data_IF_300022597792
#
_entry.id   IF_300022597792
#
_cell.length_a   1.000
_cell.length_b   1.000
_cell.length_c   1.000
_cell.angle_alpha   90.00
_cell.angle_beta   90.00
_cell.angle_gamma   90.00
#
_symmetry.space_group_name_H-M   'P 1'
#
loop_
_entity.id
_entity.type
_entity.pdbx_description
1 polymer ?
#
# COMPACT_ATOMS: atom_id res chain seq x y z
N UNK A 1 -37.00 65.39 2.61
CA UNK A 1 -37.46 65.07 3.83
C UNK A 1 -38.45 64.24 4.35
N UNK A 2 -38.72 62.84 4.34
CA UNK A 2 -39.10 62.20 4.56
C UNK A 2 -38.74 60.61 4.73
N UNK A 3 -38.82 60.17 6.63
CA UNK A 3 -38.13 59.38 7.37
C UNK A 3 -38.99 58.21 6.53
N UNK A 4 -38.05 57.20 6.98
CA UNK A 4 -38.80 55.83 6.56
C UNK A 4 -38.35 54.62 7.49
N UNK A 5 -39.04 54.82 8.67
CA UNK A 5 -38.82 53.55 9.78
C UNK A 5 -39.21 52.57 9.22
N UNK A 6 -38.20 51.72 9.16
CA UNK A 6 -38.53 49.97 9.49
C UNK A 6 -38.93 49.32 10.72
N UNK A 7 -39.86 48.54 10.71
CA UNK A 7 -40.17 47.91 12.05
C UNK A 7 -39.08 46.84 12.67
N UNK A 8 -38.83 46.64 13.44
CA UNK A 8 -37.71 45.70 14.37
C UNK A 8 -38.96 43.89 14.52
N UNK A 9 -38.41 43.04 14.24
CA UNK A 9 -39.47 41.48 14.37
C UNK A 9 -38.47 41.05 16.15
N UNK A 10 -39.22 41.20 16.59
CA UNK A 10 -39.11 40.34 18.08
C UNK A 10 -39.56 39.27 18.48
N UNK A 11 -38.51 38.32 18.70
CA UNK A 11 -38.51 36.81 18.45
C UNK A 11 -38.59 37.00 20.15
N UNK A 12 -39.79 36.00 20.42
CA UNK A 12 -40.10 35.45 21.59
C UNK A 12 -39.38 34.40 21.98
N UNK A 13 -38.76 33.87 22.99
CA UNK A 13 -38.85 32.09 23.09
C UNK A 13 -39.17 32.23 24.65
N UNK A 14 -39.82 31.40 25.38
CA UNK A 14 -40.20 31.01 26.27
C UNK A 14 -39.43 30.47 27.60
N UNK A 15 -39.54 31.31 28.76
CA UNK A 15 -38.38 30.73 29.72
C UNK A 15 -39.68 30.04 30.45
N UNK A 16 -38.92 28.81 31.06
CA UNK A 16 -39.94 27.54 31.75
C UNK A 16 -39.24 27.73 33.19
N UNK A 17 -40.40 28.37 34.26
CA UNK A 17 -39.49 28.07 35.56
C UNK A 17 -39.61 26.71 36.45
N UNK A 18 -38.81 26.76 37.42
CA UNK A 18 -38.82 25.47 37.84
C UNK A 18 -37.75 25.60 39.42
N UNK A 19 -38.32 26.16 39.92
CA UNK A 19 -38.14 26.03 41.52
C UNK A 19 -38.15 24.33 42.02
N UNK A 20 -37.10 23.99 43.49
CA UNK A 20 -36.66 24.82 44.46
C UNK A 20 -35.81 23.71 45.02
N UNK A 21 -34.71 24.05 46.02
CA UNK A 21 -33.99 23.00 46.99
C UNK A 21 -34.22 22.42 47.90
N UNK A 22 -33.97 20.70 48.18
CA UNK A 22 -34.42 20.84 49.81
C UNK A 22 -32.85 19.65 50.31
N UNK A 23 -32.80 20.37 51.12
CA UNK A 23 -31.70 19.61 52.77
C UNK A 23 -31.06 18.66 52.42
N UNK A 24 -29.52 19.38 52.89
CA UNK A 24 -29.04 18.76 54.32
C UNK A 24 -29.60 17.49 55.04
N UNK A 25 -28.66 16.57 54.98
CA UNK A 25 -28.58 15.58 55.92
C UNK A 25 -27.21 14.75 55.93
N UNK A 26 -26.13 15.28 57.05
CA UNK A 26 -25.59 14.16 57.66
C UNK A 26 -25.74 13.70 59.10
N UNK A 27 -25.80 12.33 59.85
CA UNK A 27 -24.13 12.69 59.72
C UNK A 27 -23.61 10.53 60.02
N UNK A 28 -22.41 10.07 59.94
CA UNK A 28 -21.88 9.15 61.10
C UNK A 28 -20.95 8.35 60.66
N UNK A 29 -19.67 8.63 61.07
CA UNK A 29 -18.75 7.71 61.39
C UNK A 29 -18.64 6.50 61.83
N UNK A 30 -18.43 5.51 61.88
CA UNK A 30 -17.69 4.33 62.45
C UNK A 30 -16.34 3.32 62.45
N UNK A 31 -16.07 3.83 63.10
CA UNK A 31 -14.43 3.29 63.41
C UNK A 31 -14.55 2.02 64.07
N UNK A 32 -13.99 0.86 63.59
CA UNK A 32 -13.48 -0.48 64.57
C UNK A 32 -12.93 -1.08 63.25
N UNK A 33 -11.77 -1.45 63.18
CA UNK A 33 -10.75 -1.84 64.73
C UNK A 33 -10.41 -3.38 64.37
N UNK A 34 -9.13 -3.81 64.54
CA UNK A 34 -8.75 -5.67 64.60
C UNK A 34 -9.09 -6.54 64.09
N UNK A 35 -7.65 -7.21 63.34
CA UNK A 35 -7.35 -8.01 63.82
C UNK A 35 -5.82 -8.21 63.47
N UNK A 36 -4.40 -8.96 63.91
CA UNK A 36 -3.47 -9.39 63.91
C UNK A 36 -3.16 -10.59 63.77
N UNK A 37 -1.74 -11.54 63.34
CA UNK A 37 -1.36 -12.49 63.19
C UNK A 37 -1.79 -13.57 62.01
N UNK A 38 -0.67 -14.03 61.41
CA UNK A 38 0.48 -14.56 62.27
C UNK A 38 1.02 -15.39 61.05
N UNK A 39 2.60 -15.19 61.15
CA UNK A 39 4.02 -16.10 61.02
C UNK A 39 3.41 -17.09 59.78
N UNK A 40 4.96 -17.62 59.37
CA UNK A 40 5.48 -18.94 59.44
C UNK A 40 6.71 -18.58 58.51
N UNK A 41 7.83 -19.08 59.09
CA UNK A 41 8.77 -19.34 58.40
C UNK A 41 9.01 -20.77 58.38
N UNK A 42 9.93 -20.79 57.22
CA UNK A 42 10.63 -22.27 56.94
C UNK A 42 11.51 -22.41 55.80
N UNK A 43 12.77 -22.11 55.78
CA UNK A 43 13.84 -22.97 55.13
C UNK A 43 13.88 -24.10 55.71
N UNK A 44 15.39 -24.73 54.83
CA UNK A 44 16.49 -24.91 53.94
C UNK A 44 16.50 -25.75 52.74
N UNK A 45 17.63 -25.71 52.43
CA UNK A 45 18.72 -26.71 51.33
C UNK A 45 17.56 -27.32 50.18
N UNK A 46 19.01 -27.32 48.76
CA UNK A 46 19.80 -28.39 48.43
C UNK A 46 21.22 -27.53 48.07
N UNK A 47 22.17 -28.15 48.06
CA UNK A 47 23.97 -28.01 47.59
C UNK A 47 23.22 -29.25 46.30
N UNK A 48 24.19 -29.03 45.14
CA UNK A 48 25.02 -29.80 44.39
C UNK A 48 25.51 -29.20 43.03
N UNK A 49 26.64 -28.68 42.54
CA UNK A 49 27.52 -29.29 42.08
C UNK A 49 27.35 -30.64 40.98
N UNK A 50 28.28 -29.80 39.75
CA UNK A 50 29.11 -30.44 38.54
C UNK A 50 27.94 -31.92 37.65
N UNK A 51 28.58 -31.48 37.02
CA UNK A 51 29.15 -32.27 35.64
C UNK A 51 28.87 -31.36 34.22
N UNK A 52 30.14 -31.09 33.58
CA UNK A 52 30.79 -31.52 32.90
C UNK A 52 30.70 -32.49 31.36
N UNK A 53 30.97 -30.98 30.29
CA UNK A 53 31.56 -32.15 29.05
C UNK A 53 30.50 -32.34 27.85
N UNK A 54 30.39 -31.87 26.67
CA UNK A 54 30.58 -32.59 25.44
C UNK A 54 29.75 -32.55 24.80
N UNK A 55 29.16 -31.75 24.08
CA UNK A 55 29.10 -31.99 22.42
C UNK A 55 29.54 -31.61 21.33
N UNK A 56 30.31 -30.92 20.75
CA UNK A 56 30.77 -30.83 19.41
C UNK A 56 29.78 -31.87 18.24
N UNK A 57 29.78 -32.03 17.09
CA UNK A 57 28.80 -32.06 16.06
C UNK A 57 27.88 -32.19 15.73
N UNK A 58 27.32 -31.38 14.68
CA UNK A 58 26.37 -31.42 13.90
C UNK A 58 26.16 -29.77 13.16
N UNK A 59 26.41 -29.12 12.33
CA UNK A 59 26.62 -28.25 11.99
C UNK A 59 27.41 -28.23 10.84
N UNK A 60 26.99 -29.25 9.42
CA UNK A 60 27.66 -29.29 8.31
C UNK A 60 26.85 -29.77 7.57
N UNK A 61 25.14 -29.85 7.35
CA UNK A 61 24.70 -30.67 6.33
C UNK A 61 23.19 -29.89 6.77
N UNK A 62 23.17 -28.48 6.41
CA UNK A 62 21.96 -27.95 6.02
C UNK A 62 22.14 -26.96 4.79
N UNK A 63 23.24 -26.77 4.03
CA UNK A 63 23.58 -26.17 3.36
C UNK A 63 23.59 -26.41 1.42
N UNK A 64 23.38 -27.72 1.26
CA UNK A 64 23.09 -28.25 0.55
C UNK A 64 22.18 -29.05 -0.46
N UNK A 65 20.82 -28.52 0.77
CA UNK A 65 19.54 -28.84 0.29
C UNK A 65 19.01 -27.91 -0.78
N UNK A 66 18.81 -26.36 -0.24
CA UNK A 66 18.34 -25.17 -0.80
C UNK A 66 19.02 -24.86 -2.11
N UNK A 67 20.23 -25.72 -2.55
CA UNK A 67 20.39 -25.56 -4.25
C UNK A 67 20.18 -26.43 -4.88
N UNK A 68 19.38 -27.42 -4.33
CA UNK A 68 18.99 -28.98 -5.14
C UNK A 68 17.06 -28.37 -5.94
N UNK A 69 16.37 -27.58 -5.28
CA UNK A 69 15.17 -27.13 -5.26
C UNK A 69 15.34 -26.37 -6.83
N UNK A 70 15.65 -25.08 -6.72
CA UNK A 70 16.08 -24.20 -7.99
C UNK A 70 16.55 -25.14 -9.26
N UNK A 71 16.95 -26.06 -9.55
CA UNK A 71 17.48 -26.70 -10.57
C UNK A 71 16.91 -27.67 -11.34
N UNK A 72 15.32 -28.47 -10.11
CA UNK A 72 14.75 -28.84 -10.55
C UNK A 72 13.17 -28.69 -11.66
N UNK A 73 12.93 -27.12 -11.51
CA UNK A 73 12.14 -26.38 -11.72
C UNK A 73 12.25 -26.09 -13.56
N UNK A 74 13.42 -25.93 -13.71
CA UNK A 74 14.54 -25.56 -15.13
C UNK A 74 14.29 -26.74 -15.95
N UNK A 75 14.55 -27.66 -15.37
CA UNK A 75 14.36 -29.32 -16.40
C UNK A 75 13.23 -29.68 -16.86
N UNK A 76 11.44 -28.90 -16.21
CA UNK A 76 10.61 -29.82 -16.92
C UNK A 76 10.06 -28.43 -18.22
N UNK A 77 10.33 -27.50 -18.38
CA UNK A 77 10.21 -26.37 -19.61
C UNK A 77 10.83 -26.60 -20.49
N UNK A 78 11.94 -27.19 -20.66
CA UNK A 78 12.68 -27.46 -22.15
C UNK A 78 11.92 -28.52 -22.70
N UNK A 79 11.08 -29.43 -22.69
CA UNK A 79 10.53 -29.88 -23.98
C UNK A 79 8.58 -29.83 -24.61
N UNK A 80 8.63 -29.13 -25.22
CA UNK A 80 8.04 -28.52 -26.30
C UNK A 80 8.02 -27.51 -27.14
N UNK A 81 9.16 -27.73 -28.11
CA UNK A 81 9.28 -27.58 -29.04
C UNK A 81 9.10 -28.59 -30.18
N UNK A 82 7.85 -28.43 -30.34
CA UNK A 82 7.06 -28.91 -31.93
C UNK A 82 7.51 -28.14 -32.85
N UNK A 83 8.41 -28.61 -33.92
CA UNK A 83 8.72 -28.29 -35.33
C UNK A 83 7.84 -27.73 -36.23
N UNK A 84 7.89 -26.84 -36.70
CA UNK A 84 7.17 -26.42 -38.09
C UNK A 84 7.12 -26.95 -39.02
N UNK A 85 5.70 -27.46 -39.30
CA UNK A 85 4.92 -28.14 -40.84
C UNK A 85 5.56 -27.00 -41.96
N UNK A 86 6.63 -27.37 -43.24
CA UNK A 86 6.51 -26.75 -44.23
C UNK A 86 5.28 -26.68 -44.80
N UNK A 87 4.68 -25.57 -44.96
CA UNK A 87 3.75 -26.01 -46.26
C UNK A 87 3.69 -24.65 -47.75
N UNK A 88 3.38 -25.00 -48.59
CA UNK A 88 4.12 -24.65 -49.67
C UNK A 88 3.61 -22.92 -50.31
N UNK A 89 4.56 -22.49 -50.96
CA UNK A 89 4.19 -21.59 -52.04
C UNK A 89 2.72 -21.15 -52.60
N UNK A 90 2.07 -20.26 -51.93
CA UNK A 90 0.98 -19.89 -52.73
C UNK A 90 1.39 -18.36 -53.56
N UNK A 91 0.89 -18.62 -54.81
CA UNK A 91 1.34 -17.52 -55.98
C UNK A 91 0.80 -16.17 -55.86
N UNK A 92 2.13 -15.25 -56.39
CA UNK A 92 1.56 -13.98 -56.65
C UNK A 92 0.71 -13.60 -57.35
N UNK A 93 -0.61 -12.92 -56.82
CA UNK A 93 -1.59 -11.91 -56.90
C UNK A 93 -1.11 -10.73 -57.18
N UNK A 94 -1.24 -10.05 -58.52
CA UNK A 94 -0.13 -8.42 -58.87
C UNK A 94 -1.63 -7.84 -58.37
N UNK A 95 -1.87 -7.42 -57.51
CA UNK A 95 -2.67 -6.41 -56.73
C UNK A 95 -2.46 -4.48 -57.23
N UNK A 96 -2.74 -4.50 -57.98
CA UNK A 96 -2.17 -2.77 -58.39
C UNK A 96 -2.38 -1.56 -57.23
N UNK A 97 -1.43 -1.43 -56.69
CA UNK A 97 -1.32 -0.08 -55.43
C UNK A 97 -2.41 1.11 -56.11
N UNK A 98 -2.96 1.11 -55.98
CA UNK A 98 -3.74 2.53 -55.95
C UNK A 98 -3.59 3.28 -55.00
N UNK A 99 -2.81 4.83 -55.06
CA UNK A 99 -2.36 5.60 -55.04
C UNK A 99 -3.47 6.25 -53.31
N UNK A 100 -3.03 6.61 -52.28
CA UNK A 100 -3.49 7.01 -51.07
C UNK A 100 -3.97 8.37 -51.17
N UNK A 101 -5.07 8.71 -51.25
CA UNK A 101 -5.88 9.81 -51.44
C UNK A 101 -5.04 11.28 -50.63
N UNK A 102 -4.83 12.12 -51.28
CA UNK A 102 -4.13 13.27 -50.66
C UNK A 102 -4.85 13.78 -49.69
N UNK A 103 -3.97 13.70 -48.37
CA UNK A 103 -4.77 13.67 -47.19
C UNK A 103 -5.27 15.44 -47.52
N UNK A 104 -5.96 16.16 -46.74
CA UNK A 104 -6.64 17.87 -46.83
C UNK A 104 -5.80 18.84 -46.37
N UNK A 105 -4.97 19.21 -47.00
CA UNK A 105 -3.79 20.27 -46.64
C UNK A 105 -4.49 21.19 -45.46
N UNK A 106 -4.60 20.97 -43.66
CA UNK A 106 -4.93 22.11 -43.25
C UNK A 106 -4.65 22.93 -43.62
N UNK A 107 -4.52 24.32 -43.54
CA UNK A 107 -4.57 26.11 -43.44
C UNK A 107 -3.85 26.16 -42.53
N UNK A 108 -2.68 26.37 -42.39
CA UNK A 108 -1.90 26.93 -41.54
C UNK A 108 -2.14 28.22 -41.11
N UNK A 109 -2.82 28.23 -39.60
CA UNK A 109 -3.48 29.66 -39.87
C UNK A 109 -2.46 30.05 -38.62
N UNK A 110 -2.60 31.51 -38.28
CA UNK A 110 -1.68 32.44 -38.27
C UNK A 110 -1.87 33.10 -36.98
N UNK A 111 -1.47 32.04 -35.75
CA UNK A 111 -1.44 32.53 -33.89
C UNK A 111 -0.13 32.86 -33.88
N UNK A 112 0.42 33.95 -34.08
CA UNK A 112 2.51 33.61 -33.89
C UNK A 112 2.48 34.12 -32.87
N UNK A 113 1.40 35.07 -32.08
CA UNK A 113 2.18 35.99 -30.77
C UNK A 113 2.04 35.44 -29.73
N UNK A 114 0.80 34.90 -29.49
CA UNK A 114 -0.01 34.56 -27.88
C UNK A 114 0.41 33.04 -27.86
N UNK A 115 1.44 32.50 -28.71
CA UNK A 115 2.07 30.95 -28.94
C UNK A 115 3.22 31.08 -28.40
N UNK A 116 4.08 32.09 -27.97
CA UNK A 116 4.95 32.25 -27.05
C UNK A 116 5.89 32.14 -25.84
N UNK A 117 4.78 32.49 -25.44
CA UNK A 117 4.75 31.91 -23.95
C UNK A 117 4.09 30.62 -23.17
N UNK A 118 2.91 30.14 -24.42
CA UNK A 118 2.35 28.93 -24.05
C UNK A 118 3.77 27.81 -24.50
N UNK A 119 4.22 27.90 -25.44
CA UNK A 119 5.29 27.39 -25.98
C UNK A 119 6.40 27.10 -24.59
N UNK A 120 7.02 28.58 -24.03
CA UNK A 120 7.70 28.95 -22.90
C UNK A 120 7.91 27.69 -22.01
N UNK A 121 6.64 27.56 -21.71
CA UNK A 121 6.17 26.91 -19.79
C UNK A 121 5.80 25.39 -20.51
N UNK A 122 5.54 25.28 -21.22
CA UNK A 122 5.56 23.74 -21.78
C UNK A 122 7.05 22.93 -22.07
N UNK A 123 7.55 24.11 -22.75
CA UNK A 123 9.33 23.49 -23.18
C UNK A 123 9.51 22.92 -21.63
N UNK A 124 9.51 23.61 -20.60
CA UNK A 124 10.22 23.82 -19.55
C UNK A 124 9.86 22.57 -18.50
N UNK A 125 8.29 22.04 -18.49
CA UNK A 125 7.59 21.24 -18.23
C UNK A 125 8.29 20.01 -18.98
N UNK A 126 7.98 19.91 -20.46
CA UNK A 126 8.67 18.60 -21.24
C UNK A 126 9.96 18.54 -20.67
N UNK A 127 11.25 19.25 -20.54
CA UNK A 127 12.17 19.53 -20.44
C UNK A 127 12.59 18.88 -18.78
N UNK A 128 11.76 19.23 -17.69
CA UNK A 128 11.51 18.35 -16.48
C UNK A 128 11.09 17.24 -16.35
N UNK A 129 10.21 16.49 -17.22
CA UNK A 129 9.56 15.54 -17.40
C UNK A 129 10.67 14.67 -17.61
N UNK A 130 11.18 15.30 -18.83
CA UNK A 130 12.11 14.32 -19.73
C UNK A 130 13.60 14.18 -18.88
N UNK A 131 13.72 14.74 -18.13
CA UNK A 131 14.66 14.88 -17.02
C UNK A 131 14.65 13.84 -15.62
N UNK A 132 13.05 13.83 -15.24
CA UNK A 132 12.55 12.45 -14.31
C UNK A 132 12.76 11.01 -15.12
N UNK A 133 12.01 11.03 -16.23
CA UNK A 133 12.15 9.64 -17.12
C UNK A 133 13.30 9.24 -17.18
N UNK A 134 14.62 10.32 -17.60
CA UNK A 134 15.85 9.53 -17.58
C UNK A 134 16.29 8.76 -15.66
N UNK A 135 15.98 9.83 -14.84
CA UNK A 135 16.66 8.96 -13.15
C UNK A 135 15.51 7.70 -12.90
N UNK A 136 14.12 7.67 -12.99
CA UNK A 136 13.56 7.20 -13.13
C UNK A 136 13.55 5.37 -14.09
N UNK A 137 14.52 4.47 -13.76
CA UNK A 137 14.94 3.55 -14.63
C UNK A 137 13.81 2.47 -14.09
N UNK A 138 14.09 1.30 -15.00
CA UNK A 138 12.66 0.19 -14.24
C UNK A 138 13.64 -0.68 -13.44
N UNK A 139 14.99 -0.92 -13.98
CA UNK A 139 15.67 -1.57 -13.41
C UNK A 139 15.67 -1.07 -11.45
N UNK A 140 15.54 0.16 -11.32
CA UNK A 140 16.05 1.14 -9.93
C UNK A 140 15.08 0.96 -9.20
N UNK A 141 13.68 0.55 -9.84
CA UNK A 141 12.25 0.75 -9.42
C UNK A 141 12.44 -1.01 -8.92
N UNK A 142 12.32 -2.05 -9.58
CA UNK A 142 12.53 -2.99 -9.17
C UNK A 142 13.43 -3.36 -8.23
N UNK A 143 14.61 -2.91 -8.41
CA UNK A 143 15.55 -3.43 -6.43
C UNK A 143 14.97 -2.36 -5.64
N UNK A 144 14.45 -1.37 -5.56
CA UNK A 144 13.75 -1.16 -4.29
C UNK A 144 12.49 -1.79 -4.02
N UNK A 145 12.16 -2.29 -4.89
CA UNK A 145 10.63 -3.17 -4.53
C UNK A 145 11.16 -4.38 -4.05
N UNK A 146 12.06 -5.12 -4.40
CA UNK A 146 12.35 -6.54 -3.77
C UNK A 146 12.96 -5.44 -2.85
N UNK A 147 13.94 -5.33 -2.69
CA UNK A 147 14.19 -4.58 -1.46
C UNK A 147 13.10 -4.17 -0.02
N UNK A 148 12.30 -3.46 -0.56
CA UNK A 148 10.67 -3.68 0.58
C UNK A 148 10.29 -4.68 0.77
N UNK A 149 10.38 -5.50 -0.50
CA UNK A 149 9.40 -6.73 0.03
C UNK A 149 10.64 -7.56 1.26
N UNK A 150 11.81 -7.19 0.89
CA UNK A 150 12.75 -8.23 1.99
C UNK A 150 12.52 -7.94 3.33
N UNK A 151 12.79 -6.24 3.39
CA UNK A 151 12.41 -5.84 4.64
C UNK A 151 11.20 -6.07 5.73
N UNK A 152 10.21 -5.74 4.26
CA UNK A 152 8.50 -6.14 4.82
C UNK A 152 8.47 -7.50 5.57
N UNK A 153 9.22 -8.78 4.64
CA UNK A 153 8.85 -9.99 5.42
C UNK A 153 9.61 -10.05 6.96
N UNK A 154 10.60 -9.36 6.79
CA UNK A 154 11.38 -9.54 8.27
C UNK A 154 11.45 -8.12 9.12
N UNK A 155 10.54 -6.87 8.81
CA UNK A 155 9.88 -6.65 9.90
C UNK A 155 8.57 -7.14 10.40
N UNK A 156 7.87 -7.64 9.72
CA UNK A 156 6.53 -8.94 9.95
C UNK A 156 7.09 -9.74 10.93
N UNK A 157 7.94 -10.50 10.83
CA UNK A 157 8.42 -11.58 11.53
C UNK A 157 9.17 -11.36 12.77
N UNK A 158 9.50 -10.25 13.01
CA UNK A 158 10.32 -9.41 14.36
C UNK A 158 8.97 -8.77 15.42
N UNK A 159 7.78 -8.94 13.98
CA UNK A 159 6.66 -8.31 15.16
C UNK A 159 6.15 -9.35 15.98
N UNK A 160 6.29 -10.70 15.55
CA UNK A 160 5.83 -11.77 16.76
C UNK A 160 6.32 -11.69 18.08
N UNK A 161 7.68 -11.77 17.99
CA UNK A 161 8.28 -11.75 19.56
C UNK A 161 8.05 -10.24 20.66
N UNK A 162 7.91 -9.49 19.59
CA UNK A 162 7.45 -7.60 20.10
C UNK A 162 6.20 -7.71 20.77
N UNK A 163 5.22 -8.14 19.87
CA UNK A 163 3.94 -8.26 20.16
C UNK A 163 3.45 -9.51 21.26
N UNK A 164 4.49 -10.25 21.44
CA UNK A 164 4.27 -11.42 22.80
C UNK A 164 4.94 -10.67 23.77
N UNK A 165 6.18 -9.67 23.97
CA UNK A 165 6.94 -9.21 25.05
C UNK A 165 5.88 -7.95 25.49
N UNK A 166 5.31 -6.89 24.52
CA UNK A 166 4.28 -6.65 25.18
C UNK A 166 2.68 -6.73 25.45
N UNK A 167 2.69 -7.84 25.09
CA UNK A 167 1.03 -8.81 25.27
C UNK A 167 1.48 -9.22 26.77
N UNK A 168 2.52 -10.14 27.10
CA UNK A 168 3.11 -10.60 28.29
C UNK A 168 2.92 -9.27 29.34
N UNK A 169 3.81 -8.13 29.11
CA UNK A 169 3.84 -7.36 30.05
C UNK A 169 2.35 -6.24 30.62
N UNK A 170 1.34 -6.25 29.48
CA UNK A 170 0.31 -6.28 29.57
C UNK A 170 -0.84 -7.01 30.34
N UNK A 171 -0.42 -8.01 30.22
CA UNK A 171 -1.15 -9.09 30.84
C UNK A 171 -0.65 -8.71 32.33
N UNK A 172 0.79 -9.11 32.96
CA UNK A 172 0.89 -9.24 34.23
C UNK A 172 0.49 -7.48 34.75
N UNK A 173 0.64 -6.69 34.18
CA UNK A 173 0.31 -5.49 34.44
C UNK A 173 -1.28 -5.30 34.79
N UNK A 174 -1.80 -5.50 33.97
CA UNK A 174 -3.47 -6.05 34.02
C UNK A 174 -4.00 -7.23 34.54
N UNK A 175 -4.04 -8.18 35.16
CA UNK A 175 -3.85 -8.96 35.25
C UNK A 175 -4.92 -9.93 34.70
N UNK A 176 -5.34 -9.76 33.33
CA UNK A 176 -5.58 -10.07 32.09
C UNK A 176 -4.86 -11.12 31.42
N UNK A 177 -5.37 -12.76 31.48
CA UNK A 177 -4.30 -13.37 30.96
C UNK A 177 -5.11 -13.52 29.29
N UNK A 178 -6.13 -12.92 29.13
CA UNK A 178 -6.81 -12.85 27.46
C UNK A 178 -5.92 -12.29 26.67
N UNK A 179 -5.15 -11.29 27.55
CA UNK A 179 -4.43 -10.26 26.63
C UNK A 179 -3.11 -11.32 25.94
N UNK A 180 -2.13 -12.28 26.85
CA UNK A 180 -1.30 -13.38 26.68
C UNK A 180 -2.10 -13.61 25.33
N UNK A 181 -3.03 -14.62 26.16
CA UNK A 181 -3.73 -15.26 24.55
C UNK A 181 -3.60 -14.59 23.17
N UNK A 182 -4.04 -13.20 23.31
CA UNK A 182 -3.54 -12.58 21.92
C UNK A 182 -2.45 -12.42 21.47
N UNK A 183 -1.47 -12.04 22.64
CA UNK A 183 0.12 -12.31 22.36
C UNK A 183 0.54 -13.81 21.60
N UNK A 184 0.06 -14.46 21.95
CA UNK A 184 0.30 -15.60 21.75
C UNK A 184 -0.31 -16.36 20.57
N UNK A 185 -1.20 -16.00 20.10
CA UNK A 185 -2.38 -16.22 18.78
C UNK A 185 -1.28 -15.32 17.76
N UNK A 186 -1.29 -14.06 18.19
CA UNK A 186 -0.67 -13.30 16.94
C UNK A 186 1.21 -13.88 16.55
N UNK A 187 1.63 -15.20 17.26
CA UNK A 187 3.02 -15.62 17.27
C UNK A 187 2.66 -16.35 16.07
N UNK A 188 1.22 -17.01 15.67
CA UNK A 188 0.56 -17.78 14.59
C UNK A 188 0.42 -17.53 14.15
N UNK A 189 -0.09 -16.41 13.73
CA UNK A 189 -0.69 -15.49 13.12
C UNK A 189 0.17 -14.86 11.74
N UNK A 190 1.40 -14.56 12.32
CA UNK A 190 2.70 -13.63 11.54
C UNK A 190 3.21 -15.07 10.30
N UNK A 191 3.61 -16.11 10.71
CA UNK A 191 3.72 -16.83 9.25
C UNK A 191 2.69 -17.40 8.43
N UNK A 192 1.31 -17.31 8.96
CA UNK A 192 0.23 -17.13 7.92
C UNK A 192 0.11 -16.01 7.27
N UNK A 193 0.25 -15.09 7.82
CA UNK A 193 0.08 -13.51 7.15
C UNK A 193 1.70 -13.57 5.98
N UNK A 194 2.97 -14.10 6.69
CA UNK A 194 4.12 -13.77 5.75
C UNK A 194 3.24 -14.84 4.17
N UNK A 195 3.19 -16.08 4.78
CA UNK A 195 2.93 -16.71 3.26
C UNK A 195 2.14 -16.35 2.60
N UNK A 196 0.84 -15.44 3.12
CA UNK A 196 -0.43 -14.67 1.99
C UNK A 196 0.46 -13.53 1.41
N UNK A 197 1.06 -12.86 2.20
CA UNK A 197 1.99 -11.54 1.45
C UNK A 197 2.97 -12.28 0.37
N UNK A 198 3.67 -13.21 0.92
CA UNK A 198 4.80 -14.01 -0.09
C UNK A 198 4.08 -14.58 -1.48
N UNK A 199 2.95 -15.39 -1.38
CA UNK A 199 2.48 -15.88 -2.82
C UNK A 199 1.75 -14.96 -3.57
N UNK A 200 0.46 -14.08 -3.12
CA UNK A 200 -0.29 -13.39 -3.59
C UNK A 200 0.30 -12.22 -4.00
N UNK A 201 1.73 -11.84 -3.93
CA UNK A 201 2.54 -10.71 -4.34
C UNK A 201 2.89 -11.57 -5.62
N UNK A 202 3.72 -12.81 -5.62
CA UNK A 202 3.85 -13.30 -7.14
C UNK A 202 3.37 -13.22 -7.79
N UNK A 203 1.88 -13.29 -7.46
CA UNK A 203 0.55 -14.41 -8.19
C UNK A 203 -0.36 -12.86 -8.99
N UNK A 204 0.26 -11.49 -7.90
CA UNK A 204 -0.19 -10.38 -8.54
C UNK A 204 1.16 -9.75 -9.75
N UNK A 205 1.92 -10.13 -10.18
CA UNK A 205 3.08 -9.69 -10.56
C UNK A 205 3.09 -10.65 -12.07
N UNK A 206 2.35 -12.00 -12.00
CA UNK A 206 2.15 -12.88 -13.06
C UNK A 206 0.99 -12.52 -14.04
N UNK A 207 -0.44 -11.61 -12.99
CA UNK A 207 -1.19 -11.08 -13.33
C UNK A 207 -1.09 -9.64 -14.15
N UNK A 208 -0.14 -8.99 -14.10
CA UNK A 208 -0.16 -7.70 -14.46
C UNK A 208 0.66 -8.93 -15.90
N UNK A 209 1.56 -9.18 -16.00
CA UNK A 209 2.56 -10.04 -17.17
C UNK A 209 1.55 -10.23 -18.05
N UNK A 210 0.63 -11.26 -17.77
CA UNK A 210 -0.24 -11.89 -18.40
C UNK A 210 -1.58 -11.24 -19.23
N UNK A 211 -1.66 -9.88 -18.90
CA UNK A 211 -2.62 -8.59 -19.28
C UNK A 211 -2.75 -7.57 -20.07
N UNK A 212 -2.12 -7.70 -21.32
CA UNK A 212 -1.38 -6.57 -21.97
C UNK A 212 -2.66 -5.53 -22.36
N UNK A 213 -1.98 -4.39 -22.53
CA UNK A 213 -3.35 -3.74 -22.74
C UNK A 213 -2.60 -2.28 -23.12
N UNK A 214 -2.98 -1.58 -24.31
CA UNK A 214 -2.61 -0.80 -24.87
C UNK A 214 -3.46 0.74 -24.82
N UNK A 215 -2.72 1.68 -24.95
CA UNK A 215 -2.83 3.07 -24.70
C UNK A 215 -2.49 3.92 -26.12
N UNK A 216 -3.43 4.98 -26.75
CA UNK A 216 -2.95 5.19 -28.11
C UNK A 216 -2.09 6.27 -28.06
N UNK A 217 -2.22 7.15 -26.60
CA UNK A 217 -1.55 8.32 -26.38
C UNK A 217 -0.69 8.37 -25.32
N UNK A 218 0.98 8.81 -24.98
CA UNK A 218 1.67 9.12 -24.27
C UNK A 218 1.18 10.24 -23.53
N UNK A 219 0.02 11.36 -24.23
CA UNK A 219 -0.19 12.51 -22.95
C UNK A 219 -0.83 12.14 -22.22
N UNK A 220 -1.92 11.09 -21.75
CA UNK A 220 -2.09 10.96 -20.44
C UNK A 220 -1.18 10.73 -19.59
N UNK A 221 -0.11 9.80 -19.52
CA UNK A 221 0.91 9.45 -18.49
C UNK A 221 1.60 10.62 -18.18
N UNK A 222 1.88 11.40 -19.24
CA UNK A 222 2.93 12.50 -19.05
C UNK A 222 1.86 13.78 -18.03
N UNK A 223 0.46 13.78 -18.61
CA UNK A 223 -0.56 14.46 -17.47
C UNK A 223 -0.65 14.41 -16.35
N UNK A 224 -0.80 12.46 -16.07
CA UNK A 224 -0.67 11.92 -14.95
C UNK A 224 0.65 12.33 -14.27
N UNK A 225 1.46 11.88 -14.35
CA UNK A 225 3.12 12.01 -13.71
C UNK A 225 2.77 13.64 -13.20
N UNK A 226 2.83 14.53 -14.14
CA UNK A 226 2.63 16.06 -13.62
C UNK A 226 1.48 16.16 -12.61
N UNK A 227 0.32 15.93 -12.34
CA UNK A 227 -0.60 15.72 -11.26
C UNK A 227 0.15 14.59 -9.84
N UNK A 228 0.62 13.76 -10.48
CA UNK A 228 1.16 13.41 -9.40
C UNK A 228 2.30 13.91 -8.79
N UNK A 229 3.13 14.53 -9.32
CA UNK A 229 3.71 15.84 -8.78
C UNK A 229 3.59 16.78 -8.26
N UNK A 230 2.47 17.28 -8.32
CA UNK A 230 1.95 18.26 -7.61
C UNK A 230 1.17 17.30 -6.08
N UNK A 231 0.53 16.57 -6.40
CA UNK A 231 0.23 16.02 -4.86
C UNK A 231 1.40 15.26 -4.64
N UNK A 232 2.52 14.72 -4.79
CA UNK A 232 4.07 14.73 -3.60
C UNK A 232 3.82 15.72 -3.20
N UNK A 233 4.27 17.46 -3.55
CA UNK A 233 4.59 18.54 -3.08
C UNK A 233 3.45 18.85 -2.29
N UNK A 234 2.16 18.24 -2.33
CA UNK A 234 0.82 18.80 -1.59
C UNK A 234 0.67 18.18 -0.12
N UNK A 235 1.31 16.93 -0.47
CA UNK A 235 1.19 16.10 1.09
C UNK A 235 2.10 16.37 1.59
N UNK A 236 3.57 16.52 0.79
CA UNK A 236 5.02 17.33 1.91
C UNK A 236 4.57 18.64 2.86
N UNK A 237 4.24 19.03 1.48
CA UNK A 237 3.51 20.71 2.13
C UNK A 237 2.34 20.51 3.65
N UNK A 238 1.80 20.01 2.98
CA UNK A 238 0.46 19.80 4.19
C UNK A 238 1.42 18.91 5.53
N UNK A 239 1.98 17.68 5.23
CA UNK A 239 2.49 17.13 6.58
C UNK A 239 3.30 17.89 7.40
N UNK A 240 4.09 19.11 6.69
CA UNK A 240 5.02 19.93 7.58
C UNK A 240 3.67 21.01 8.29
N UNK A 241 2.81 21.24 7.58
CA UNK A 241 2.07 22.02 8.39
C UNK A 241 1.31 21.51 9.78
N UNK A 242 0.61 20.02 9.37
CA UNK A 242 0.38 19.26 10.27
C UNK A 242 0.98 19.06 11.87
N UNK A 243 2.55 18.61 11.02
CA UNK A 243 3.62 18.66 12.16
C UNK A 243 3.46 19.51 12.78
N UNK A 244 3.78 20.76 12.24
CA UNK A 244 4.25 22.09 13.33
C UNK A 244 2.72 22.28 14.24
N UNK A 245 1.49 22.23 13.51
CA UNK A 245 0.37 22.16 14.27
C UNK A 245 0.18 21.48 15.60
N UNK A 246 0.53 20.33 14.98
CA UNK A 246 0.16 19.38 16.56
C UNK A 246 1.26 18.95 17.09
N UNK A 247 2.54 19.69 17.30
CA UNK A 247 3.41 19.55 17.85
C UNK A 247 4.21 17.91 17.64
N UNK A 248 4.42 17.46 16.68
CA UNK A 248 4.07 16.42 16.84
C UNK A 248 4.53 15.45 15.12
N UNK A 249 5.51 14.73 15.17
CA UNK A 249 5.93 14.30 13.76
C UNK A 249 5.38 12.88 13.06
N UNK A 250 4.41 12.46 13.98
CA UNK A 250 3.21 11.31 13.39
C UNK A 250 2.85 12.31 12.17
N UNK A 251 2.24 13.37 11.95
CA UNK A 251 1.57 13.98 10.83
C UNK A 251 2.25 13.95 9.86
N UNK A 252 3.21 14.52 9.85
CA UNK A 252 4.25 14.57 8.45
C UNK A 252 4.54 13.18 8.22
N UNK A 253 4.73 12.16 8.88
CA UNK A 253 5.37 11.10 8.50
C UNK A 253 4.30 10.19 7.99
N UNK A 254 3.24 10.29 8.31
CA UNK A 254 2.09 10.20 7.53
C UNK A 254 1.99 10.60 6.08
N UNK A 255 1.99 11.56 5.80
CA UNK A 255 1.45 12.73 4.45
C UNK A 255 3.20 12.47 3.86
N UNK A 256 4.54 12.23 4.33
CA UNK A 256 5.58 11.53 3.63
C UNK A 256 5.06 10.25 3.09
N UNK A 257 4.49 9.51 4.10
CA UNK A 257 4.69 8.37 3.05
C UNK A 257 3.54 8.11 2.24
N UNK A 258 2.70 8.59 2.22
CA UNK A 258 1.76 8.92 0.80
C UNK A 258 2.18 9.46 -0.33
N UNK A 259 3.28 10.86 0.31
CA UNK A 259 4.05 11.38 -0.80
C UNK A 259 5.10 10.29 -1.43
N UNK A 260 5.46 9.56 -0.40
CA UNK A 260 6.40 8.48 -1.27
C UNK A 260 6.01 7.46 -1.94
N UNK A 261 4.58 6.92 -1.96
CA UNK A 261 3.86 6.14 -2.50
C UNK A 261 3.27 6.83 -4.07
N UNK A 262 2.96 8.26 -3.97
CA UNK A 262 2.52 9.04 -5.02
C UNK A 262 4.06 8.90 -5.78
N UNK A 263 5.07 9.13 -5.66
CA UNK A 263 6.16 9.56 -6.26
C UNK A 263 6.44 7.97 -7.10
N UNK A 264 6.21 6.77 -6.56
CA UNK A 264 6.24 5.49 -7.19
C UNK A 264 5.24 5.53 -8.17
N UNK A 265 3.78 5.95 -7.74
CA UNK A 265 2.89 5.94 -8.89
C UNK A 265 3.28 7.10 -10.03
N UNK A 266 3.83 7.79 -10.29
CA UNK A 266 4.68 8.95 -10.96
C UNK A 266 5.51 8.32 -12.10
N UNK A 267 6.58 7.54 -10.77
CA UNK A 267 7.85 6.25 -11.40
C UNK A 267 7.33 5.33 -12.68
N UNK A 268 5.99 5.28 -12.53
CA UNK A 268 5.10 3.74 -12.91
C UNK A 268 4.66 4.63 -14.76
N UNK A 269 4.32 5.68 -14.47
CA UNK A 269 3.37 6.53 -15.63
C UNK A 269 4.86 6.54 -16.54
N UNK A 270 5.68 7.21 -15.96
CA UNK A 270 6.77 7.36 -16.92
C UNK A 270 7.46 5.91 -16.99
N UNK A 271 7.69 4.81 -17.15
CA UNK A 271 7.64 3.22 -17.44
C UNK A 271 6.49 2.04 -17.64
N UNK A 272 5.77 2.38 -18.55
CA UNK A 272 4.21 1.95 -19.08
C UNK A 272 4.77 0.29 -19.24
N UNK A 273 5.42 0.37 -19.69
CA UNK A 273 6.30 -1.36 -19.76
C UNK A 273 6.17 -2.01 -19.28
N UNK A 274 6.49 -1.52 -17.57
CA UNK A 274 6.69 -2.50 -16.36
C UNK A 274 5.18 -2.34 -15.72
N UNK A 275 4.08 -2.21 -16.09
CA UNK A 275 2.67 -2.30 -16.53
C UNK A 275 2.26 -3.47 -17.51
N UNK A 276 3.20 -3.46 -18.71
CA UNK A 276 2.52 -4.68 -19.94
C UNK A 276 1.44 -3.66 -20.21
N UNK A 277 1.88 -2.72 -20.50
CA UNK A 277 0.99 -1.03 -21.51
C UNK A 277 1.95 -0.80 -22.54
N UNK A 278 2.14 -1.09 -23.90
CA UNK A 278 2.28 -0.13 -24.79
C UNK A 278 1.58 0.68 -25.23
N UNK A 279 2.09 1.82 -25.69
CA UNK A 279 1.86 3.05 -26.05
C UNK A 279 2.35 3.66 -27.63
N UNK A 280 1.11 3.99 -27.87
CA UNK A 280 1.21 4.15 -29.54
C UNK A 280 -0.10 2.85 -30.31
N UNK A 281 -0.86 3.56 -30.87
CA UNK A 281 -1.51 2.86 -31.82
C UNK A 281 -3.05 3.61 -31.80
N UNK A 282 -3.75 2.85 -32.89
CA UNK A 282 -4.86 3.70 -33.13
C UNK A 282 -5.64 2.77 -32.44
N UNK A 283 -5.86 3.19 -31.03
CA UNK A 283 -6.85 2.78 -30.03
C UNK A 283 -8.14 3.09 -30.45
N UNK A 284 -9.30 3.00 -29.85
CA UNK A 284 -10.35 3.81 -30.45
C UNK A 284 -10.98 4.48 -28.79
N UNK A 285 -12.11 5.14 -29.00
CA UNK A 285 -12.10 5.79 -27.57
C UNK A 285 -12.29 5.02 -26.38
N UNK A 286 -13.38 3.71 -26.24
CA UNK A 286 -13.24 2.65 -25.39
C UNK A 286 -12.22 1.56 -25.07
N UNK A 287 -11.49 1.32 -26.07
CA UNK A 287 -9.66 0.92 -25.71
C UNK A 287 -8.98 1.58 -24.80
N UNK A 288 -8.81 3.28 -25.38
CA UNK A 288 -8.25 3.98 -24.54
C UNK A 288 -8.84 4.17 -23.03
N UNK A 289 -9.91 4.76 -22.47
CA UNK A 289 -10.86 4.34 -21.69
C UNK A 289 -10.27 2.96 -21.19
N UNK A 290 -10.17 1.42 -21.19
CA UNK A 290 -10.02 0.40 -21.03
C UNK A 290 -8.09 0.46 -20.39
N UNK A 291 -7.54 1.02 -21.25
CA UNK A 291 -5.74 0.97 -21.05
C UNK A 291 -5.74 2.25 -19.93
N UNK A 292 -6.67 3.23 -19.91
CA UNK A 292 -6.63 3.79 -18.47
C UNK A 292 -6.52 3.38 -17.20
N UNK A 293 -8.21 2.50 -16.90
CA UNK A 293 -8.79 2.23 -16.03
C UNK A 293 -7.12 0.82 -15.69
N UNK A 294 -7.07 0.23 -16.92
CA UNK A 294 -5.76 -1.22 -16.67
C UNK A 294 -4.83 -0.48 -16.10
N UNK A 295 -4.28 0.67 -16.47
CA UNK A 295 -3.19 1.64 -16.11
C UNK A 295 -3.41 1.68 -14.46
N UNK A 296 -4.59 2.20 -13.71
CA UNK A 296 -4.92 2.60 -12.30
C UNK A 296 -4.68 1.08 -11.63
N UNK A 297 -5.41 -0.14 -12.48
CA UNK A 297 -5.57 -1.14 -11.30
C UNK A 297 -3.81 -2.04 -11.12
N UNK A 298 -3.49 -1.74 -12.30
CA UNK A 298 -2.13 -2.65 -12.77
C UNK A 298 -1.19 -1.83 -11.19
N UNK A 299 -1.60 -0.26 -11.17
CA UNK A 299 -0.33 0.19 -11.00
C UNK A 299 -0.57 -0.03 -8.86
N UNK A 300 -1.78 -0.09 -9.01
CA UNK A 300 -2.09 -0.71 -7.79
C UNK A 300 -1.06 -2.00 -7.45
N UNK A 301 -1.15 -2.96 -7.64
CA UNK A 301 -0.94 -3.85 -8.28
C UNK A 301 1.52 -3.85 -7.79
N UNK A 302 1.26 -3.16 -8.56
CA UNK A 302 3.00 -2.90 -8.39
C UNK A 302 3.24 -1.67 -7.38
N UNK A 303 2.32 -1.20 -6.50
CA UNK A 303 2.60 -0.32 -5.40
C UNK A 303 2.81 -1.13 -4.19
N UNK A 304 1.89 -2.50 -4.33
CA UNK A 304 2.08 -3.41 -3.01
C UNK A 304 3.52 -3.80 -1.83
N UNK A 305 4.78 -3.38 -2.96
CA UNK A 305 5.86 -4.05 -2.39
C UNK A 305 6.15 -2.92 -1.34
N UNK A 306 5.99 -1.98 -1.78
CA UNK A 306 5.78 -0.74 -0.95
C UNK A 306 5.55 -0.83 0.04
N UNK A 307 3.49 -0.84 -0.37
CA UNK A 307 2.78 -0.65 1.01
C UNK A 307 3.20 -1.61 1.80
N UNK A 308 3.29 -2.81 1.74
CA UNK A 308 3.82 -4.20 2.35
C UNK A 308 4.81 -3.96 3.29
N UNK A 309 6.09 -3.51 2.25
CA UNK A 309 7.55 -3.23 2.95
C UNK A 309 7.31 -2.12 4.07
N UNK A 310 6.95 -0.76 3.64
CA UNK A 310 6.90 0.29 4.57
C UNK A 310 5.81 -0.13 5.58
N UNK A 311 4.84 -0.79 5.58
CA UNK A 311 3.10 -0.80 6.85
C UNK A 311 3.87 -2.03 7.69
N UNK A 312 4.64 -2.75 7.23
CA UNK A 312 5.02 -3.84 7.73
C UNK A 312 6.43 -3.38 8.82
N UNK A 313 7.20 -2.32 8.16
CA UNK A 313 8.20 -2.00 8.98
C UNK A 313 7.74 -1.17 10.38
N UNK A 314 6.53 0.42 9.91
CA UNK A 314 6.31 0.81 10.56
C UNK A 314 4.93 0.27 11.49
N UNK A 315 4.89 -0.72 11.49
CA UNK A 315 4.34 -1.96 12.43
C UNK A 315 4.87 -2.32 13.65
N UNK A 316 5.93 -2.85 13.07
CA UNK A 316 6.97 -3.33 13.75
C UNK A 316 7.80 -2.39 14.67
N UNK A 317 8.13 -0.91 14.52
CA UNK A 317 8.34 -0.33 14.61
C UNK A 317 7.70 0.51 16.17
N UNK A 318 5.90 0.43 15.74
CA UNK A 318 5.32 1.35 16.73
C UNK A 318 5.36 -0.06 18.13
N UNK A 319 5.20 -1.19 17.76
CA UNK A 319 5.62 -2.50 18.65
C UNK A 319 6.74 -2.08 19.52
N UNK A 320 7.79 -1.53 18.57
CA UNK A 320 8.95 -1.66 19.64
C UNK A 320 8.87 -0.71 20.63
N UNK A 321 8.42 0.28 19.92
CA UNK A 321 8.35 1.66 21.05
C UNK A 321 7.69 1.37 22.22
N UNK A 322 6.56 0.54 21.69
CA UNK A 322 5.18 0.54 22.34
C UNK A 322 5.95 -0.81 23.62
N UNK A 323 7.43 -1.61 23.50
CA UNK A 323 7.61 -1.86 24.30
C UNK A 323 8.82 -1.39 25.78
N UNK A 324 8.32 -0.06 25.79
CA UNK A 324 8.91 1.06 26.33
C UNK A 324 7.46 1.66 27.24
N UNK A 325 6.82 2.09 26.44
CA UNK A 325 5.51 2.48 26.62
C UNK A 325 4.57 1.97 27.87
N UNK A 326 4.80 0.61 27.34
CA UNK A 326 3.70 0.09 28.48
C UNK A 326 4.24 0.26 30.32
N UNK A 327 5.51 0.16 30.21
CA UNK A 327 6.05 0.79 31.39
C UNK A 327 5.43 2.25 32.25
N UNK A 328 4.96 3.11 31.43
CA UNK A 328 5.02 4.47 31.38
C UNK A 328 3.32 4.66 31.24
N UNK A 329 2.76 4.07 30.83
CA UNK A 329 1.64 4.73 30.50
C UNK A 329 0.47 3.59 29.83
N UNK A 330 -0.09 2.88 30.38
CA UNK A 330 -0.67 1.86 30.19
C UNK A 330 -1.49 1.77 29.11
N UNK A 331 -2.42 2.88 29.16
CA UNK A 331 -3.81 2.87 28.57
C UNK A 331 -3.26 3.41 26.56
N UNK A 332 -2.12 4.05 26.56
CA UNK A 332 -1.57 4.43 25.32
C UNK A 332 -0.36 3.22 24.84
N UNK A 333 0.00 2.35 25.96
CA UNK A 333 0.52 0.91 25.19
C UNK A 333 -0.60 0.09 24.42
N UNK A 334 -1.79 0.03 25.01
CA UNK A 334 -2.42 -1.02 24.64
C UNK A 334 -3.01 -0.82 23.53
N UNK A 335 -3.62 0.82 23.16
CA UNK A 335 -4.04 1.43 21.87
C UNK A 335 -2.79 1.16 20.75
N UNK A 336 -1.53 1.80 21.10
CA UNK A 336 -0.62 1.71 19.95
C UNK A 336 -0.20 0.05 19.53
N UNK A 337 -0.32 -0.71 20.72
CA UNK A 337 -0.53 -2.01 20.77
C UNK A 337 -1.21 -2.73 19.19
N UNK A 338 -2.58 -2.28 19.56
CA UNK A 338 -3.55 -2.50 18.78
C UNK A 338 -3.79 -1.89 17.44
N UNK A 339 -3.00 -0.66 17.50
CA UNK A 339 -2.83 0.12 16.21
C UNK A 339 -1.63 -0.73 15.43
N UNK A 340 -0.70 -1.12 15.58
CA UNK A 340 0.27 -1.66 15.01
C UNK A 340 -0.10 -3.24 14.63
N UNK A 341 -1.01 -4.09 15.28
CA UNK A 341 -1.15 -4.81 14.64
C UNK A 341 -2.06 -4.93 13.53
N UNK A 342 -3.06 -3.73 13.21
CA UNK A 342 -4.30 -3.79 12.83
C UNK A 342 -2.78 -3.30 11.28
N UNK A 343 -2.39 -2.56 11.58
CA UNK A 343 -1.05 -2.14 10.60
C UNK A 343 -0.57 -3.24 9.93
N UNK A 344 -0.19 -3.92 10.62
CA UNK A 344 0.67 -5.23 10.15
C UNK A 344 -0.26 -6.15 9.48
N UNK A 345 -1.31 -6.49 9.66
CA UNK A 345 -2.68 -7.34 9.00
C UNK A 345 -2.95 -6.51 7.85
N UNK A 346 -3.21 -5.50 7.94
CA UNK A 346 -3.05 -4.90 6.71
C UNK A 346 -2.43 -4.73 5.58
N UNK A 347 -1.00 -4.29 5.97
CA UNK A 347 0.18 -4.32 4.68
C UNK A 347 0.55 -5.87 4.42
N UNK A 348 0.48 -6.89 5.42
CA UNK A 348 0.45 -8.33 5.02
C UNK A 348 -0.54 -9.09 4.31
N UNK A 349 -1.84 -8.36 4.16
CA UNK A 349 -2.85 -8.66 3.45
C UNK A 349 -3.16 -8.21 2.15
N UNK A 350 -2.42 -6.43 2.26
CA UNK A 350 -2.31 -6.03 0.90
C UNK A 350 -2.01 -6.28 -0.39
N UNK A 351 -1.44 -7.43 -0.33
CA UNK A 351 -0.87 -8.43 -1.82
C UNK A 351 -2.17 -8.63 -2.43
N UNK A 352 -3.22 -9.28 -1.12
CA UNK A 352 -4.12 -10.23 -1.62
C UNK A 352 -5.07 -9.82 -1.61
N UNK A 353 -5.72 -8.42 -1.25
CA UNK A 353 -6.56 -7.45 -1.56
C UNK A 353 -6.67 -6.96 -2.87
N UNK A 354 -5.45 -6.40 -3.68
CA UNK A 354 -4.84 -6.41 -4.68
C UNK A 354 -4.80 -7.01 -5.61
N UNK A 355 -4.63 -8.66 -5.07
CA UNK A 355 -5.17 -9.84 -6.04
C UNK A 355 -6.34 -9.77 -6.82
N UNK A 356 -7.16 -9.61 -5.83
CA UNK A 356 -9.07 -9.60 -5.66
C UNK A 356 -9.46 -8.92 -6.56
N UNK A 357 -8.65 -7.46 -6.21
CA UNK A 357 -9.29 -6.16 -6.73
C UNK A 357 -9.11 -5.86 -7.96
N UNK A 358 -8.02 -6.97 -8.51
CA UNK A 358 -7.26 -6.88 -9.93
C UNK A 358 -8.11 -7.90 -10.70
N UNK A 359 -9.08 -9.10 -9.82
CA UNK A 359 -9.32 -9.97 -10.85
C UNK A 359 -10.74 -9.28 -11.08
N UNK A 360 -11.55 -9.17 -9.99
CA UNK A 360 -12.86 -8.65 -10.55
C UNK A 360 -13.25 -7.10 -11.02
N UNK A 361 -11.45 -5.86 -11.02
CA UNK A 361 -11.79 -5.00 -12.34
C UNK A 361 -11.58 -5.80 -13.91
N UNK A 362 -10.61 -6.60 -13.94
CA UNK A 362 -10.64 -7.62 -15.21
C UNK A 362 -11.20 -7.89 -15.52
N UNK A 363 -11.96 -9.02 -14.99
CA UNK A 363 -13.67 -9.61 -15.42
C UNK A 363 -14.67 -8.36 -15.67
N UNK A 364 -14.44 -7.17 -15.30
CA UNK A 364 -15.38 -6.02 -16.02
C UNK A 364 -15.17 -5.40 -16.93
N UNK A 365 -13.73 -5.57 -17.46
CA UNK A 365 -13.11 -4.95 -18.67
C UNK A 365 -13.12 -5.79 -19.34
N UNK A 366 -13.03 -7.45 -19.80
CA UNK A 366 -13.35 -8.45 -20.29
C UNK A 366 -15.16 -8.57 -20.54
N UNK A 367 -15.52 -8.03 -19.86
CA UNK A 367 -16.72 -8.11 -20.36
C UNK A 367 -17.30 -6.87 -21.22
N UNK A 368 -16.58 -5.72 -20.80
CA UNK A 368 -17.06 -4.38 -21.25
C UNK A 368 -16.59 -4.69 -23.21
N UNK A 369 -15.27 -5.09 -23.05
CA UNK A 369 -14.84 -5.26 -24.42
C UNK A 369 -15.35 -6.13 -25.23
N UNK A 370 -15.79 -7.16 -24.36
CA UNK A 370 -16.82 -8.54 -25.69
C UNK A 370 -18.05 -7.32 -25.69
N UNK A 371 -18.74 -6.82 -24.87
CA UNK A 371 -19.66 -5.68 -25.42
C UNK A 371 -19.12 -4.73 -26.64
N UNK A 372 -18.10 -4.43 -26.87
CA UNK A 372 -17.90 -3.49 -27.82
C UNK A 372 -17.48 -3.95 -29.07
N UNK A 373 -16.93 -5.70 -28.92
CA UNK A 373 -16.74 -6.21 -30.24
C UNK A 373 -18.33 -6.74 -30.50
N UNK A 374 -19.04 -6.23 -30.50
CA UNK A 374 -20.29 -6.96 -30.95
C UNK A 374 -20.62 -6.33 -32.43
N UNK A 375 -20.33 -4.79 -32.40
CA UNK A 375 -20.75 -3.97 -33.41
C UNK A 375 -20.04 -4.49 -34.89
N UNK A 376 -18.48 -4.51 -34.11
CA UNK A 376 -17.46 -4.59 -35.44
C UNK A 376 -17.78 -5.92 -35.97
N UNK A 377 -18.41 -7.17 -35.47
CA UNK A 377 -18.26 -8.52 -35.71
C UNK A 377 -19.88 -8.65 -36.90
N UNK A 378 -20.52 -7.26 -36.63
CA UNK A 378 -22.01 -7.26 -37.21
C UNK A 378 -21.76 -6.61 -38.54
N UNK A 379 -20.85 -5.60 -38.99
CA UNK A 379 -20.38 -4.88 -40.14
C UNK A 379 -19.74 -5.71 -41.22
N UNK A 380 -18.96 -6.96 -40.77
CA UNK A 380 -19.03 -8.00 -41.71
C UNK A 380 -19.88 -9.32 -42.28
#
# INVERSE_FOLDING_TARGET
MADNETPKEETEQSETPQETPEKEEKPKATKAKSTAAKSTASKPKAKSAAKASAKKTSAAKAEDEEKAEDKAEEAVAAKAEEKPAKDPAMAADGGKKKAPPKAPQVKKVADGERLGLELILTRYISALLDMLKRIFTPPTYEGIAKWAVYVGHWALLASAPLALLVALFLAIRTGSWSILIYGAAWVVAVPILQFIAHNFRTAGDTLVKSSPTELSSPSFLDCYALIGLLVVLACVIFGIVQGIQQVSFIPFLSDLYIAILAGFAVWLSFNPSMLNITVGGDASAGQEAIGIISFFVKSVVKLIPFIFGTGAVIGAAILLVDCVVVFTALSSAYEYAVSAMYILVFAALSPFVAYLSFLFTYLAIDFIRSVLEIPNKLDK
#
